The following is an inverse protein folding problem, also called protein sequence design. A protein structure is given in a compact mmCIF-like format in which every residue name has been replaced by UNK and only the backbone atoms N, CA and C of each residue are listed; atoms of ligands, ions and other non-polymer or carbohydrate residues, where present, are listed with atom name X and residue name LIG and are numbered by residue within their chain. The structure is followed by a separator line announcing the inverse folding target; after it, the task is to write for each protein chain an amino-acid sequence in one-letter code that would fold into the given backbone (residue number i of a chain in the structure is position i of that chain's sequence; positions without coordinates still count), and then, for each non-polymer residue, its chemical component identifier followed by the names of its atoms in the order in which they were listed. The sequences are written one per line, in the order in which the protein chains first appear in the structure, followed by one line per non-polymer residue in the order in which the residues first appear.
data_IF_651538789078
#
_entry.id   IF_651538789078
#
_cell.length_a   1.000
_cell.length_b   1.000
_cell.length_c   1.000
_cell.angle_alpha   90.00
_cell.angle_beta   90.00
_cell.angle_gamma   90.00
#
_symmetry.space_group_name_H-M   'P 1'
#
loop_
_entity.id
_entity.type
_entity.pdbx_description
1 polymer ?
#
# COMPACT_ATOMS: atom_id res chain seq x y z
N UNK A 1 57.00 -33.94 -42.49
CA UNK A 1 57.18 -33.23 -41.11
C UNK A 1 56.82 -32.17 -40.88
N UNK A 2 56.71 -31.87 -39.79
CA UNK A 2 55.82 -31.20 -38.96
C UNK A 2 56.37 -29.91 -38.76
N UNK A 3 55.81 -28.63 -38.84
CA UNK A 3 56.04 -27.37 -38.58
C UNK A 3 54.64 -26.32 -38.03
N UNK A 4 54.26 -26.39 -36.60
CA UNK A 4 53.19 -25.66 -35.98
C UNK A 4 53.86 -24.12 -36.52
N UNK A 5 52.73 -23.62 -36.88
CA UNK A 5 53.09 -21.85 -36.74
C UNK A 5 51.36 -21.06 -36.30
N UNK A 6 51.57 -21.32 -35.10
CA UNK A 6 49.71 -20.75 -34.03
C UNK A 6 50.17 -19.08 -35.10
N UNK A 7 49.02 -18.90 -35.49
CA UNK A 7 48.32 -17.93 -35.32
C UNK A 7 47.23 -17.27 -34.04
N UNK A 8 48.01 -16.81 -33.54
CA UNK A 8 47.21 -17.16 -31.75
C UNK A 8 46.85 -15.60 -32.20
N UNK A 9 45.41 -15.97 -32.50
CA UNK A 9 44.26 -14.77 -32.60
C UNK A 9 43.92 -14.72 -31.06
N UNK A 10 44.97 -14.16 -29.95
CA UNK A 10 44.69 -13.20 -29.23
C UNK A 10 43.03 -12.45 -29.36
N UNK A 11 42.20 -12.80 -28.68
CA UNK A 11 40.94 -12.42 -28.85
C UNK A 11 41.39 -10.96 -28.07
N UNK A 12 41.66 -9.52 -28.62
CA UNK A 12 41.43 -8.23 -27.60
C UNK A 12 39.59 -7.99 -26.96
N UNK A 13 39.64 -8.77 -25.79
CA UNK A 13 39.02 -8.95 -24.99
C UNK A 13 37.89 -6.92 -25.15
N UNK A 14 36.85 -6.86 -26.06
CA UNK A 14 36.20 -5.59 -26.30
C UNK A 14 36.40 -4.71 -24.68
N UNK A 15 36.44 -3.53 -25.04
CA UNK A 15 36.43 -2.84 -23.95
C UNK A 15 35.59 -2.42 -22.76
N UNK A 16 34.22 -3.05 -23.37
CA UNK A 16 33.25 -3.66 -22.92
C UNK A 16 33.45 -4.48 -22.06
N UNK A 17 34.13 -5.63 -22.41
CA UNK A 17 34.41 -7.12 -21.44
C UNK A 17 35.37 -6.46 -20.30
N UNK A 18 36.14 -6.03 -20.55
CA UNK A 18 36.87 -5.80 -19.76
C UNK A 18 36.55 -4.73 -18.50
N UNK A 19 35.61 -4.06 -19.01
CA UNK A 19 34.92 -2.99 -18.01
C UNK A 19 34.13 -3.67 -17.20
N UNK A 20 33.44 -4.76 -18.27
CA UNK A 20 32.56 -5.82 -17.05
C UNK A 20 32.86 -6.72 -16.18
N UNK A 21 33.94 -7.25 -16.77
CA UNK A 21 34.84 -7.97 -15.62
C UNK A 21 35.71 -6.79 -14.87
N UNK A 22 36.17 -6.02 -14.97
CA UNK A 22 36.59 -4.59 -13.79
C UNK A 22 35.52 -4.44 -12.61
N UNK A 23 33.65 -4.29 -13.40
CA UNK A 23 32.48 -4.39 -12.34
C UNK A 23 32.26 -5.30 -11.94
N UNK A 24 32.55 -6.25 -12.32
CA UNK A 24 32.61 -7.70 -11.80
C UNK A 24 33.54 -7.97 -10.78
N UNK A 25 34.58 -7.37 -10.71
CA UNK A 25 35.45 -7.95 -9.42
C UNK A 25 35.53 -6.68 -8.20
N UNK A 26 34.54 -5.72 -8.45
CA UNK A 26 34.19 -5.00 -7.49
C UNK A 26 33.57 -5.83 -6.53
N UNK A 27 33.78 -5.73 -4.98
CA UNK A 27 33.62 -6.49 -3.68
C UNK A 27 32.00 -5.74 -3.72
N UNK A 28 31.78 -4.48 -4.01
CA UNK A 28 30.30 -4.05 -3.94
C UNK A 28 29.14 -4.91 -4.95
N UNK A 29 29.72 -4.74 -6.21
CA UNK A 29 29.09 -5.76 -7.55
C UNK A 29 28.84 -7.04 -7.29
N UNK A 30 29.97 -7.69 -6.29
CA UNK A 30 29.80 -9.56 -6.20
C UNK A 30 28.97 -9.67 -4.67
N UNK A 31 28.69 -8.20 -4.10
CA UNK A 31 27.57 -8.46 -2.81
C UNK A 31 26.29 -8.36 -3.72
N UNK A 32 26.21 -7.51 -4.59
CA UNK A 32 24.62 -6.95 -5.24
C UNK A 32 24.25 -8.05 -5.94
N UNK A 33 25.44 -9.05 -6.76
CA UNK A 33 25.10 -10.56 -7.64
C UNK A 33 24.79 -11.35 -6.76
N UNK A 34 25.63 -11.45 -5.07
CA UNK A 34 25.14 -12.37 -4.49
C UNK A 34 23.67 -12.20 -3.81
N UNK A 35 23.56 -11.15 -3.42
CA UNK A 35 21.84 -10.54 -2.64
C UNK A 35 20.56 -10.71 -4.01
N UNK A 36 21.32 -10.39 -4.94
CA UNK A 36 20.43 -10.71 -6.43
C UNK A 36 20.16 -12.57 -6.41
N UNK A 37 21.60 -13.30 -6.36
CA UNK A 37 21.11 -14.26 -6.45
C UNK A 37 20.53 -15.43 -5.40
N UNK A 38 20.60 -14.43 -3.83
CA UNK A 38 19.66 -15.01 -2.23
C UNK A 38 18.40 -14.34 -2.34
N UNK A 39 18.30 -13.53 -3.43
CA UNK A 39 16.27 -13.06 -4.05
C UNK A 39 16.29 -13.84 -5.12
N UNK A 40 17.00 -14.37 -5.59
CA UNK A 40 16.49 -15.39 -7.67
C UNK A 40 15.51 -15.32 -7.44
N UNK A 41 14.94 -16.45 -6.64
CA UNK A 41 13.77 -16.89 -6.30
C UNK A 41 12.74 -16.19 -6.26
N UNK A 42 12.31 -14.74 -5.27
CA UNK A 42 11.76 -13.73 -5.32
C UNK A 42 11.63 -13.03 -6.54
N UNK A 43 12.63 -13.04 -7.32
CA UNK A 43 12.47 -12.21 -8.52
C UNK A 43 11.82 -13.14 -9.53
N UNK A 44 12.17 -14.85 -9.49
CA UNK A 44 11.51 -15.48 -10.13
C UNK A 44 9.79 -15.77 -10.17
N UNK A 45 9.56 -15.46 -9.02
CA UNK A 45 8.10 -14.82 -8.36
C UNK A 45 7.43 -13.59 -9.08
N UNK A 46 8.57 -12.92 -8.81
CA UNK A 46 7.76 -11.33 -9.42
C UNK A 46 7.95 -11.40 -11.07
N UNK A 47 8.71 -12.03 -11.30
CA UNK A 47 8.81 -12.39 -13.31
C UNK A 47 7.25 -12.78 -13.36
N UNK A 48 6.92 -14.40 -12.74
CA UNK A 48 5.60 -14.92 -12.63
C UNK A 48 4.64 -14.22 -12.62
N UNK A 49 4.59 -13.44 -11.75
CA UNK A 49 3.84 -12.68 -11.26
C UNK A 49 3.01 -11.54 -11.91
N UNK A 50 4.68 -10.87 -12.67
CA UNK A 50 4.74 -9.63 -13.43
C UNK A 50 3.60 -10.56 -15.07
N UNK A 51 4.57 -11.67 -15.71
CA UNK A 51 3.75 -12.44 -16.87
C UNK A 51 2.20 -12.58 -16.79
N UNK A 52 1.96 -13.01 -15.19
CA UNK A 52 0.46 -13.02 -15.10
C UNK A 52 -0.37 -11.85 -15.03
N UNK A 53 -0.06 -11.29 -14.43
CA UNK A 53 -0.43 -9.46 -14.79
C UNK A 53 -0.33 -9.12 -16.14
N UNK A 54 0.50 -8.97 -16.94
CA UNK A 54 0.99 -8.77 -18.70
C UNK A 54 -0.27 -9.53 -19.20
N UNK A 55 -0.61 -11.02 -19.13
CA UNK A 55 -1.66 -11.82 -19.69
C UNK A 55 -2.61 -11.27 -19.36
N UNK A 56 -3.23 -10.51 -18.53
CA UNK A 56 -4.50 -10.23 -17.89
C UNK A 56 -4.67 -8.97 -18.34
N UNK A 57 -3.28 -8.03 -19.22
CA UNK A 57 -3.29 -6.91 -19.98
C UNK A 57 -4.00 -6.50 -20.15
N UNK A 58 -5.42 -6.42 -21.24
CA UNK A 58 -6.00 -6.22 -21.77
C UNK A 58 -7.33 -5.40 -20.63
N UNK A 59 -7.67 -5.86 -19.65
CA UNK A 59 -8.78 -5.49 -18.22
C UNK A 59 -8.36 -4.73 -17.61
N UNK A 60 -7.06 -5.04 -17.19
CA UNK A 60 -6.27 -3.75 -16.57
C UNK A 60 -5.97 -2.90 -16.95
N UNK A 61 -5.95 -3.09 -18.71
CA UNK A 61 -5.46 -1.98 -19.50
C UNK A 61 -6.60 -0.65 -18.91
N UNK A 62 -7.85 -1.07 -19.01
CA UNK A 62 -8.75 -0.39 -18.93
C UNK A 62 -8.97 0.45 -17.55
N UNK A 63 -8.60 -0.34 -16.28
CA UNK A 63 -8.50 0.45 -15.22
C UNK A 63 -7.42 1.52 -14.94
N UNK A 64 -5.98 0.76 -15.87
CA UNK A 64 -5.03 1.55 -15.63
C UNK A 64 -4.77 2.88 -16.52
N UNK A 65 -5.39 3.06 -17.55
CA UNK A 65 -5.99 4.12 -18.73
C UNK A 65 -7.05 5.13 -18.06
N UNK A 66 -7.54 4.75 -16.72
CA UNK A 66 -8.58 5.16 -16.31
C UNK A 66 -8.03 5.64 -14.58
N UNK A 67 -7.33 5.10 -14.28
CA UNK A 67 -5.82 5.68 -13.59
C UNK A 67 -5.06 6.77 -13.59
N UNK A 68 -4.58 6.27 -14.75
CA UNK A 68 -3.83 7.48 -15.50
C UNK A 68 -4.59 8.71 -16.01
N UNK A 69 -5.41 8.41 -16.43
CA UNK A 69 -6.69 9.66 -16.69
C UNK A 69 -6.56 10.56 -15.82
N UNK A 70 -7.20 10.00 -14.34
CA UNK A 70 -7.48 10.47 -13.20
C UNK A 70 -6.12 10.85 -13.09
N UNK A 71 -5.00 10.03 -12.71
CA UNK A 71 -3.65 11.20 -12.21
C UNK A 71 -3.55 12.27 -13.37
N UNK A 72 -3.31 11.82 -14.54
CA UNK A 72 -3.41 12.90 -15.69
C UNK A 72 -4.57 14.49 -15.28
N UNK A 73 -5.78 14.16 -14.66
CA UNK A 73 -6.45 15.23 -14.74
C UNK A 73 -6.38 16.03 -13.05
N UNK A 74 -5.85 15.27 -12.34
CA UNK A 74 -5.70 15.38 -10.99
C UNK A 74 -3.88 16.41 -11.01
N UNK A 75 -3.29 15.76 -12.31
CA UNK A 75 -1.63 16.89 -12.56
C UNK A 75 -2.00 17.60 -13.18
N UNK A 76 -2.78 17.48 -14.44
CA UNK A 76 -3.11 18.09 -15.68
C UNK A 76 -3.11 19.53 -15.72
N UNK A 77 -3.87 20.30 -14.54
CA UNK A 77 -3.94 21.18 -14.30
C UNK A 77 -2.31 22.17 -14.41
N UNK A 78 -1.61 21.41 -14.37
CA UNK A 78 0.40 21.50 -14.30
C UNK A 78 1.48 20.76 -14.57
N UNK A 79 1.41 20.72 -16.40
CA UNK A 79 2.21 20.35 -16.50
C UNK A 79 3.12 20.84 -16.31
N UNK A 80 4.02 20.52 -15.91
CA UNK A 80 5.14 21.38 -14.92
C UNK A 80 6.33 20.43 -14.78
N UNK A 81 7.88 21.45 -15.03
CA UNK A 81 9.08 20.90 -15.33
C UNK A 81 9.63 20.17 -13.75
N UNK A 82 8.47 20.57 -12.71
CA UNK A 82 9.04 21.00 -11.09
C UNK A 82 8.45 19.98 -10.25
N UNK A 83 7.68 18.49 -10.98
CA UNK A 83 6.83 17.51 -10.57
C UNK A 83 8.15 16.90 -9.27
N UNK A 84 9.04 17.31 -9.66
CA UNK A 84 10.17 16.95 -8.68
C UNK A 84 10.51 17.54 -7.73
N UNK A 85 9.94 18.94 -7.80
CA UNK A 85 10.45 20.08 -6.33
C UNK A 85 8.83 19.55 -6.03
N UNK A 86 7.56 19.64 -6.81
CA UNK A 86 6.68 19.41 -5.82
C UNK A 86 6.58 17.95 -4.77
N UNK A 87 6.96 16.83 -5.43
CA UNK A 87 7.24 15.74 -4.55
C UNK A 87 7.87 16.00 -3.25
N UNK A 88 9.37 16.52 -3.74
CA UNK A 88 10.58 17.14 -2.42
C UNK A 88 9.65 17.78 -1.36
N UNK A 89 8.74 18.68 -1.97
CA UNK A 89 7.98 19.88 -1.38
C UNK A 89 6.57 19.10 -0.05
N UNK A 90 6.32 18.36 -1.28
CA UNK A 90 4.83 17.43 0.34
C UNK A 90 5.96 16.33 0.18
N UNK A 91 6.55 15.68 0.01
CA UNK A 91 7.84 14.85 1.29
C UNK A 91 8.66 15.36 2.48
N UNK A 92 8.76 16.91 2.15
CA UNK A 92 9.11 17.87 3.53
C UNK A 92 7.71 17.89 4.23
N UNK A 93 6.48 18.38 3.86
CA UNK A 93 5.51 18.95 4.18
C UNK A 93 5.10 17.41 5.24
N UNK A 94 5.18 16.33 4.82
CA UNK A 94 4.78 15.01 5.19
C UNK A 94 5.48 15.04 6.34
N UNK A 95 7.07 14.93 6.41
CA UNK A 95 8.02 15.19 7.36
C UNK A 95 7.42 16.14 8.86
N UNK A 96 7.32 17.35 7.82
CA UNK A 96 7.22 18.27 8.95
C UNK A 96 5.88 17.79 9.65
N UNK A 97 4.48 17.46 9.46
CA UNK A 97 3.43 16.96 9.89
C UNK A 97 3.78 15.44 10.54
N UNK A 98 4.63 14.34 10.27
CA UNK A 98 5.01 13.30 11.16
C UNK A 98 5.72 13.33 12.36
N UNK A 99 6.49 14.62 12.36
CA UNK A 99 7.60 14.96 13.15
C UNK A 99 6.51 15.75 14.22
N UNK A 100 5.50 16.02 13.41
CA UNK A 100 4.65 17.61 15.11
C UNK A 100 4.34 16.62 15.69
N UNK A 101 4.89 17.46 17.23
CA UNK A 101 4.08 16.67 18.66
C UNK A 101 3.17 15.94 18.62
N UNK A 102 1.87 16.42 17.84
CA UNK A 102 0.65 15.87 17.94
C UNK A 102 0.24 14.76 17.34
N UNK A 103 1.29 14.73 16.00
CA UNK A 103 0.75 13.49 14.91
C UNK A 103 1.94 12.27 16.12
N UNK A 104 3.13 12.41 16.69
CA UNK A 104 4.38 11.87 17.73
C UNK A 104 3.41 11.18 18.64
N UNK A 105 2.38 12.54 19.17
CA UNK A 105 1.59 12.00 20.52
C UNK A 105 0.43 10.70 20.13
N UNK A 106 -0.39 11.07 19.15
CA UNK A 106 -1.24 9.68 18.40
C UNK A 106 -0.35 8.68 18.18
N UNK A 107 0.98 8.89 17.40
CA UNK A 107 1.61 7.42 17.13
C UNK A 107 2.13 6.65 18.60
N UNK A 108 2.37 7.86 19.63
CA UNK A 108 2.65 6.84 21.27
C UNK A 108 1.14 6.36 22.00
N UNK A 109 0.17 7.01 21.22
CA UNK A 109 -0.98 6.34 21.68
C UNK A 109 -1.91 4.95 21.73
N UNK A 110 -0.98 4.47 20.65
CA UNK A 110 -2.07 2.99 19.75
C UNK A 110 -2.70 3.33 19.28
N UNK A 111 -2.85 4.53 18.38
CA UNK A 111 -4.29 4.84 17.80
C UNK A 111 -4.38 3.63 16.11
N UNK A 112 -2.74 3.51 15.88
CA UNK A 112 -2.60 3.18 14.89
C UNK A 112 -2.30 1.58 14.99
N UNK A 113 -2.79 1.14 16.00
CA UNK A 113 -2.61 -0.40 16.08
C UNK A 113 -3.43 -1.03 14.94
N UNK A 114 -2.91 -1.86 14.34
CA UNK A 114 -3.72 -2.74 13.13
C UNK A 114 -5.23 -2.85 13.51
N UNK A 115 -5.49 -3.42 14.92
CA UNK A 115 -6.45 -3.62 15.49
C UNK A 115 -8.15 -2.52 15.44
N UNK A 116 -7.41 -1.87 15.98
CA UNK A 116 -7.98 -0.45 15.82
C UNK A 116 -8.45 -0.10 14.68
N UNK A 117 -7.20 0.10 13.52
CA UNK A 117 -7.87 0.17 12.26
C UNK A 117 -8.53 -0.54 11.92
N UNK A 118 -8.67 -2.05 11.96
CA UNK A 118 -9.79 -2.60 11.37
C UNK A 118 -10.71 -2.55 12.12
N UNK A 119 -10.95 -1.95 13.08
CA UNK A 119 -12.59 -2.19 13.75
C UNK A 119 -13.21 -0.71 13.27
N UNK A 120 -12.18 0.39 12.98
CA UNK A 120 -12.81 0.93 12.51
C UNK A 120 -13.31 1.39 10.91
N UNK A 121 -12.35 0.35 10.54
CA UNK A 121 -12.71 -0.32 9.27
C UNK A 121 -14.02 -0.85 9.06
N UNK A 122 -14.08 -1.78 9.87
CA UNK A 122 -15.81 -2.80 10.03
C UNK A 122 -16.78 -1.53 10.53
N UNK A 123 -16.36 -0.79 11.23
CA UNK A 123 -17.22 0.13 11.68
C UNK A 123 -17.86 1.16 9.98
N UNK A 124 -16.95 2.23 9.08
CA UNK A 124 -16.80 2.53 8.41
C UNK A 124 -17.97 1.80 7.08
N UNK A 125 -17.59 0.09 6.92
CA UNK A 125 -17.93 -0.72 6.05
C UNK A 125 -19.51 -0.56 6.65
N UNK A 126 -19.84 -1.38 7.75
CA UNK A 126 -20.91 -1.38 8.19
C UNK A 126 -22.47 0.08 7.86
N UNK A 127 -21.44 1.03 8.11
CA UNK A 127 -22.05 2.41 8.17
C UNK A 127 -22.94 2.71 6.55
N UNK A 128 -21.84 2.42 5.63
CA UNK A 128 -21.73 2.47 4.35
C UNK A 128 -22.48 0.68 3.85
N UNK A 129 -23.30 0.14 4.19
CA UNK A 129 -23.85 -1.24 3.78
C UNK A 129 -25.24 -0.45 4.74
N UNK A 130 -25.17 0.27 5.87
CA UNK A 130 -26.20 0.14 6.31
C UNK A 130 -27.17 1.79 5.21
N UNK A 131 -26.57 2.58 4.94
CA UNK A 131 -26.48 3.94 4.09
C UNK A 131 -27.09 3.17 3.04
N UNK A 132 -26.71 2.10 1.76
CA UNK A 132 -27.17 1.73 0.90
C UNK A 132 -28.57 0.78 1.30
N UNK A 133 -28.77 0.27 2.20
CA UNK A 133 -30.04 -0.64 2.82
C UNK A 133 -30.92 0.85 2.92
N UNK A 134 -31.09 1.87 3.39
CA UNK A 134 -31.67 2.54 3.74
C UNK A 134 -32.03 3.41 2.51
N UNK A 135 -31.14 3.51 1.85
CA UNK A 135 -31.88 4.23 0.31
C UNK A 135 -32.83 2.89 -0.12
N UNK A 136 -33.21 1.95 -0.09
CA UNK A 136 -34.00 1.20 -0.85
C UNK A 136 -35.35 1.31 -0.29
N UNK A 137 -35.90 1.38 -1.43
CA UNK A 137 -37.30 2.02 -0.80
C UNK A 137 -38.46 1.41 -0.67
N UNK A 138 -37.81 -0.09 0.01
CA UNK A 138 -38.74 -1.04 0.37
C UNK A 138 -39.14 -1.22 1.67
N UNK A 139 -38.31 -0.29 2.80
CA UNK A 139 -38.51 -0.47 4.13
C UNK A 139 -39.25 0.15 5.17
N UNK A 140 -40.05 -0.52 5.75
CA UNK A 140 -41.33 0.04 6.54
C UNK A 140 -40.62 1.18 7.37
N UNK A 141 -41.38 2.34 7.34
CA UNK A 141 -40.83 3.44 8.26
C UNK A 141 -40.74 2.54 9.70
N UNK A 142 -39.73 2.87 10.71
CA UNK A 142 -39.42 2.28 12.30
C UNK A 142 -40.28 3.43 12.91
N UNK A 143 -41.51 2.59 13.29
CA UNK A 143 -42.06 3.38 14.41
C UNK A 143 -41.70 3.15 15.63
N UNK A 144 -41.66 3.82 16.68
CA UNK A 144 -41.60 4.02 17.99
C UNK A 144 -41.53 2.51 18.95
N UNK A 145 -42.49 1.65 18.45
CA UNK A 145 -42.58 0.55 18.88
C UNK A 145 -41.38 -0.09 18.21
N UNK A 146 -41.83 -0.10 17.15
CA UNK A 146 -40.00 -0.94 16.46
C UNK A 146 -38.54 -0.60 16.93
N UNK A 147 -38.53 0.76 17.12
CA UNK A 147 -37.34 1.16 17.96
C UNK A 147 -36.94 0.20 19.26
N UNK A 148 -38.05 0.25 20.40
CA UNK A 148 -38.18 -0.68 21.34
C UNK A 148 -38.19 -2.40 21.10
N UNK A 149 -38.91 -3.22 19.70
CA UNK A 149 -38.40 -4.19 19.45
C UNK A 149 -36.98 -4.33 18.97
N UNK A 150 -36.55 -3.65 18.61
CA UNK A 150 -34.93 -3.59 17.99
C UNK A 150 -33.70 -3.48 18.69
N UNK A 151 -34.28 -2.70 20.15
CA UNK A 151 -33.51 -2.87 21.36
C UNK A 151 -33.37 -4.17 21.63
N UNK A 152 -34.27 -5.14 21.99
CA UNK A 152 -34.42 -6.46 22.31
C UNK A 152 -34.12 -7.40 21.61
N UNK A 153 -33.88 -7.00 20.49
CA UNK A 153 -32.95 -8.14 19.09
C UNK A 153 -31.82 -8.96 19.29
N UNK A 154 -31.82 -10.28 19.29
CA UNK A 154 -30.71 -10.78 19.58
C UNK A 154 -29.84 -10.49 18.81
N UNK A 155 -30.64 -10.38 17.89
CA UNK A 155 -28.76 -9.52 16.70
C UNK A 155 -28.10 -8.57 17.00
N UNK A 156 -28.70 -7.46 17.91
CA UNK A 156 -28.15 -6.03 18.41
C UNK A 156 -27.82 -6.37 19.93
N UNK A 157 -27.89 -7.45 20.36
CA UNK A 157 -27.67 -7.83 22.41
C UNK A 157 -25.76 -7.48 22.16
N UNK A 158 -25.17 -8.11 21.19
CA UNK A 158 -23.50 -7.95 21.23
C UNK A 158 -22.94 -6.52 21.02
N UNK A 159 -23.85 -5.48 20.29
CA UNK A 159 -23.28 -4.13 19.83
C UNK A 159 -23.58 -3.49 21.30
N UNK A 160 -24.70 -3.97 21.53
CA UNK A 160 -25.46 -3.28 22.97
C UNK A 160 -24.22 -3.34 24.46
N UNK A 161 -24.30 -4.90 23.85
CA UNK A 161 -22.83 -5.00 25.53
C UNK A 161 -21.45 -4.06 24.78
N UNK A 162 -21.22 -4.44 23.77
CA UNK A 162 -20.17 -3.38 23.10
C UNK A 162 -20.07 -2.02 23.96
N UNK A 163 -21.17 -1.36 23.46
CA UNK A 163 -21.54 0.06 23.96
C UNK A 163 -21.36 0.59 25.19
N UNK A 164 -22.00 -0.55 26.20
CA UNK A 164 -22.16 -0.39 27.68
C UNK A 164 -20.34 -0.47 28.19
N UNK A 165 -19.92 -1.23 27.31
CA UNK A 165 -18.31 -1.79 27.93
C UNK A 165 -17.50 -0.63 27.62
N UNK A 166 -18.08 -0.04 26.60
CA UNK A 166 -16.96 0.98 26.15
C UNK A 166 -17.24 2.27 26.82
N UNK A 167 -18.63 2.77 26.86
CA UNK A 167 -18.98 3.73 27.79
C UNK A 167 -18.64 3.81 29.25
N UNK A 168 -18.23 2.24 29.98
CA UNK A 168 -17.85 2.52 31.01
C UNK A 168 -16.20 2.49 31.51
N UNK A 169 -15.49 2.15 30.26
CA UNK A 169 -13.86 2.39 29.94
C UNK A 169 -13.76 3.48 29.69
N UNK A 170 -14.53 4.16 28.68
CA UNK A 170 -13.98 5.76 28.23
C UNK A 170 -14.59 6.75 29.22
N UNK A 171 -15.95 6.37 30.40
CA UNK A 171 -15.79 7.95 31.25
C UNK A 171 -15.11 7.03 32.42
N UNK A 172 -14.30 6.27 32.95
CA UNK A 172 -13.43 6.12 33.60
C UNK A 172 -11.79 6.78 33.13
N UNK A 173 -10.98 6.51 32.10
CA UNK A 173 -10.03 7.14 31.23
C UNK A 173 -10.64 8.54 31.49
N UNK A 174 -11.65 9.58 30.84
CA UNK A 174 -12.20 10.89 31.25
C UNK A 174 -11.96 11.18 32.68
N UNK A 175 -12.30 10.69 33.59
CA UNK A 175 -12.05 10.93 34.78
C UNK A 175 -11.04 10.50 35.35
N UNK A 176 -9.74 9.53 34.98
CA UNK A 176 -8.54 10.00 35.09
C UNK A 176 -7.35 10.70 34.41
N UNK A 177 -8.50 11.56 33.42
CA UNK A 177 -7.89 12.62 33.12
C UNK A 177 -7.62 14.18 33.42
#
# INVERSE_FOLDING_TARGET
MVRIGSQEESPTLSVAEQKFFERLTEPRTLELLSQLLDRLEDVVYLLDVLEQFLRRGPEIAEAVNEGVALLRKGLGGTAMPNGWTDLLNALRRLRQVVESPQVQALFRESVLDPRAVALVGKMAQAMIEASQEAKKPEHRRLGLMGLIRALGDPELQPALRFAVAFAQRFSKALADA
#
